data_IF_573580685040
#
_entry.id   IF_573580685040
#
_cell.length_a   1.000
_cell.length_b   1.000
_cell.length_c   1.000
_cell.angle_alpha   90.00
_cell.angle_beta   90.00
_cell.angle_gamma   90.00
#
_symmetry.space_group_name_H-M   'P 1'
#
loop_
_entity.id
_entity.type
_entity.pdbx_description
1 polymer ?
#
# COMPACT_ATOMS: atom_id res chain seq x y z
N UNK A 1 -30.80 67.54 9.98
CA UNK A 1 -31.86 66.85 10.18
C UNK A 1 -31.77 65.73 9.67
N UNK A 2 -31.36 64.61 10.80
CA UNK A 2 -31.27 63.03 10.89
C UNK A 2 -30.98 62.71 9.74
N UNK A 3 -29.84 61.73 9.89
CA UNK A 3 -28.96 60.74 9.22
C UNK A 3 -29.53 59.30 9.77
N UNK A 4 -29.63 58.55 9.56
CA UNK A 4 -29.98 56.99 9.67
C UNK A 4 -29.39 56.40 9.00
N UNK A 5 -28.09 56.06 9.56
CA UNK A 5 -27.28 55.30 9.09
C UNK A 5 -27.81 53.37 9.66
N UNK A 6 -28.04 52.80 8.35
CA UNK A 6 -28.71 51.30 8.49
C UNK A 6 -27.18 50.82 8.66
N UNK A 7 -27.01 49.85 9.42
CA UNK A 7 -25.84 49.01 10.16
C UNK A 7 -26.31 47.67 9.14
N UNK A 8 -25.82 47.00 8.44
CA UNK A 8 -26.25 45.78 7.81
C UNK A 8 -25.41 44.92 8.75
N UNK A 9 -26.15 43.68 8.83
CA UNK A 9 -25.58 42.40 9.80
C UNK A 9 -24.83 41.61 8.54
N UNK A 10 -23.64 41.05 8.41
CA UNK A 10 -23.37 40.22 7.33
C UNK A 10 -23.67 38.83 7.97
N UNK A 11 -23.77 37.69 7.21
CA UNK A 11 -24.06 36.50 7.21
C UNK A 11 -22.09 35.71 7.83
N UNK A 12 -21.86 35.23 9.10
CA UNK A 12 -20.78 34.87 9.42
C UNK A 12 -20.45 33.52 8.63
N UNK A 13 -19.26 33.64 7.97
CA UNK A 13 -19.11 31.94 7.26
C UNK A 13 -18.53 30.66 8.04
N UNK A 14 -19.22 29.62 7.51
CA UNK A 14 -19.01 28.66 8.47
C UNK A 14 -17.65 27.80 8.23
N UNK A 15 -16.67 28.26 8.13
CA UNK A 15 -15.39 27.80 7.95
C UNK A 15 -14.59 27.98 9.41
N UNK A 16 -15.15 28.62 10.50
CA UNK A 16 -14.04 28.31 11.41
C UNK A 16 -14.54 27.00 12.38
N UNK A 17 -15.06 26.39 12.17
CA UNK A 17 -15.57 24.90 13.00
C UNK A 17 -14.88 24.28 12.75
N UNK A 18 -14.13 23.43 11.73
CA UNK A 18 -13.48 22.45 11.48
C UNK A 18 -11.55 22.34 11.76
N UNK A 19 -11.30 23.76 12.67
CA UNK A 19 -9.74 23.43 12.68
C UNK A 19 -9.35 23.18 14.23
N UNK A 20 -10.53 23.31 15.23
CA UNK A 20 -10.34 23.11 16.31
C UNK A 20 -10.56 21.20 16.47
N UNK A 21 -10.79 20.52 15.66
CA UNK A 21 -11.02 18.96 16.05
C UNK A 21 -8.99 18.60 15.06
N UNK A 22 -8.70 18.99 14.20
CA UNK A 22 -7.54 18.53 14.36
C UNK A 22 -6.12 19.29 15.10
N UNK A 23 -6.54 20.29 15.69
CA UNK A 23 -5.58 20.63 17.29
C UNK A 23 -5.49 19.36 18.02
N UNK A 24 -6.61 19.38 18.42
CA UNK A 24 -7.13 18.14 19.61
C UNK A 24 -6.25 16.92 19.16
N UNK A 25 -6.22 16.44 17.81
CA UNK A 25 -5.29 14.86 17.64
C UNK A 25 -3.99 15.52 18.05
N UNK A 26 -3.33 16.29 17.52
CA UNK A 26 -1.93 16.51 17.37
C UNK A 26 -1.16 16.81 19.39
N UNK A 27 -2.24 17.46 20.00
CA UNK A 27 -1.76 17.26 21.70
C UNK A 27 -2.08 16.21 22.50
N UNK A 28 -2.82 14.81 21.65
CA UNK A 28 -2.89 13.92 22.94
C UNK A 28 -1.53 12.94 22.34
N UNK A 29 -0.20 12.77 21.60
CA UNK A 29 0.93 12.70 20.96
C UNK A 29 2.11 13.07 21.99
N UNK A 30 2.40 14.21 22.39
CA UNK A 30 3.16 14.41 23.06
C UNK A 30 3.52 13.99 24.60
N UNK A 31 2.38 13.00 24.60
CA UNK A 31 2.70 12.63 26.41
C UNK A 31 3.19 11.30 26.82
N UNK A 32 4.15 11.04 26.08
CA UNK A 32 5.11 9.57 26.25
C UNK A 32 6.42 10.41 27.26
N UNK A 33 6.92 9.76 28.26
CA UNK A 33 7.72 10.22 28.98
C UNK A 33 8.94 9.37 28.64
N UNK A 34 10.15 10.12 28.34
CA UNK A 34 11.75 9.55 28.03
C UNK A 34 12.21 8.78 28.68
N UNK A 35 12.69 7.89 28.20
CA UNK A 35 13.16 6.76 29.16
C UNK A 35 15.02 7.38 29.50
N UNK A 36 15.82 7.25 30.54
CA UNK A 36 17.18 7.72 30.54
C UNK A 36 17.90 6.39 29.49
N UNK A 37 18.49 7.47 28.62
CA UNK A 37 19.81 6.44 28.31
C UNK A 37 20.92 6.15 29.60
N UNK A 38 21.49 4.67 29.14
CA UNK A 38 22.25 4.08 30.37
C UNK A 38 23.37 3.75 29.44
N UNK A 39 24.80 4.55 29.28
CA UNK A 39 25.84 4.14 28.49
C UNK A 39 26.17 3.02 28.25
N UNK A 40 27.03 3.40 27.13
CA UNK A 40 28.06 2.42 26.52
C UNK A 40 29.20 1.58 27.36
N UNK A 41 29.10 0.30 27.25
CA UNK A 41 30.51 -0.49 27.93
C UNK A 41 30.91 -1.61 26.39
N UNK A 42 31.82 -1.32 26.28
CA UNK A 42 32.29 -2.20 25.55
C UNK A 42 32.86 -3.50 26.50
N UNK A 43 32.84 -4.96 26.19
CA UNK A 43 33.60 -5.65 26.56
C UNK A 43 33.35 -6.85 25.67
N UNK A 44 34.35 -7.23 24.78
CA UNK A 44 34.62 -8.68 24.27
C UNK A 44 34.65 -9.53 25.43
N UNK A 45 33.78 -10.51 24.57
CA UNK A 45 33.91 -11.95 25.75
C UNK A 45 33.25 -13.45 24.90
N UNK A 46 34.33 -13.94 24.05
CA UNK A 46 34.10 -15.09 23.19
C UNK A 46 33.83 -16.21 24.97
N UNK A 47 32.66 -16.81 24.40
CA UNK A 47 32.43 -17.96 24.87
C UNK A 47 33.62 -19.07 24.90
N UNK A 48 34.51 -19.33 25.39
CA UNK A 48 35.36 -20.41 25.60
C UNK A 48 34.65 -21.84 25.73
N UNK A 49 34.31 -22.92 24.96
CA UNK A 49 34.23 -24.36 25.22
C UNK A 49 34.45 -24.80 26.85
N UNK A 50 33.43 -24.78 27.50
CA UNK A 50 33.75 -25.29 28.62
C UNK A 50 33.68 -27.36 28.53
N UNK A 51 34.79 -28.05 28.24
CA UNK A 51 34.64 -29.26 28.10
C UNK A 51 34.55 -29.96 29.23
N UNK A 52 33.35 -30.59 29.89
CA UNK A 52 33.34 -30.97 31.45
C UNK A 52 34.04 -32.34 31.08
N UNK A 53 35.06 -32.66 32.34
CA UNK A 53 36.08 -33.65 31.93
C UNK A 53 34.76 -34.73 32.93
N UNK A 54 34.48 -35.34 32.89
CA UNK A 54 33.72 -36.49 33.80
C UNK A 54 34.97 -37.30 34.47
N UNK A 55 35.05 -37.08 35.59
CA UNK A 55 36.02 -38.42 36.07
C UNK A 55 35.18 -39.35 36.61
N UNK A 56 36.10 -40.29 36.26
CA UNK A 56 35.48 -41.74 36.29
C UNK A 56 35.61 -42.40 37.61
N UNK A 57 34.16 -42.94 38.28
CA UNK A 57 33.99 -43.24 39.62
C UNK A 57 35.45 -44.32 40.08
N UNK A 58 36.02 -43.83 41.05
CA UNK A 58 36.63 -44.60 41.79
C UNK A 58 36.51 -45.89 42.63
N UNK A 59 35.41 -47.08 41.93
CA UNK A 59 35.46 -48.50 42.33
C UNK A 59 35.07 -49.13 41.74
N UNK A 60 36.09 -50.21 42.01
CA UNK A 60 36.48 -50.99 41.00
C UNK A 60 35.59 -51.93 40.48
N UNK A 61 35.60 -52.50 39.64
CA UNK A 61 34.86 -53.96 38.69
C UNK A 61 34.73 -55.21 39.98
N UNK A 62 33.71 -54.92 40.16
CA UNK A 62 33.31 -56.25 40.80
C UNK A 62 33.14 -57.11 39.38
N UNK A 63 33.31 -58.43 39.75
CA UNK A 63 33.44 -59.59 38.81
C UNK A 63 31.56 -59.71 39.27
N UNK A 64 30.87 -60.27 38.59
CA UNK A 64 29.74 -60.62 37.56
C UNK A 64 29.52 -61.85 38.61
N UNK A 65 28.22 -62.24 39.14
CA UNK A 65 27.77 -63.11 39.70
C UNK A 65 27.56 -64.55 39.22
N UNK A 66 28.57 -65.68 39.52
CA UNK A 66 27.52 -67.02 38.69
C UNK A 66 26.76 -67.45 38.70
N UNK A 67 26.42 -68.24 37.58
CA UNK A 67 25.05 -68.18 36.83
C UNK A 67 24.40 -69.64 37.95
N UNK A 68 23.53 -69.61 38.41
CA UNK A 68 22.72 -70.60 39.35
C UNK A 68 22.36 -71.58 38.33
N UNK A 69 22.39 -72.48 39.00
CA UNK A 69 21.80 -74.22 37.98
C UNK A 69 20.52 -73.79 37.59
N UNK A 70 20.33 -74.30 36.12
CA UNK A 70 18.81 -74.12 35.47
C UNK A 70 17.94 -75.51 36.24
N UNK A 71 16.86 -74.84 36.85
CA UNK A 71 15.39 -75.83 36.82
C UNK A 71 15.12 -76.32 35.85
N UNK A 72 14.76 -77.61 35.47
CA UNK A 72 13.95 -77.95 33.93
C UNK A 72 12.65 -77.00 34.18
N UNK A 73 12.31 -76.37 33.01
CA UNK A 73 11.19 -75.87 32.81
C UNK A 73 9.67 -76.79 33.08
N UNK A 74 9.04 -76.37 34.08
CA UNK A 74 7.78 -77.06 34.21
C UNK A 74 6.59 -76.38 32.38
N UNK A 75 6.46 -77.36 32.27
CA UNK A 75 5.63 -77.65 30.71
C UNK A 75 4.39 -76.59 30.97
N UNK A 76 4.28 -75.38 30.67
CA UNK A 76 3.14 -74.16 30.64
C UNK A 76 2.21 -75.41 29.20
N UNK A 77 1.10 -75.80 30.25
CA UNK A 77 -0.66 -75.62 29.15
C UNK A 77 -1.13 -74.37 28.34
N UNK A 78 -0.97 -74.71 27.02
CA UNK A 78 -1.46 -74.28 26.34
C UNK A 78 -3.05 -73.72 26.40
N UNK A 79 -2.69 -72.48 27.41
CA UNK A 79 -3.80 -71.70 27.96
C UNK A 79 -3.91 -70.79 26.04
N UNK A 80 -5.35 -70.65 25.57
CA UNK A 80 -5.75 -70.25 24.21
C UNK A 80 -4.97 -68.72 24.51
N UNK A 81 -5.03 -68.11 23.39
CA UNK A 81 -4.46 -66.28 23.38
C UNK A 81 -5.77 -65.97 23.10
N UNK A 82 -6.47 -65.21 23.62
CA UNK A 82 -7.55 -64.21 23.28
C UNK A 82 -6.69 -63.73 22.50
N UNK A 83 -6.35 -63.44 21.05
CA UNK A 83 -5.72 -63.16 19.72
C UNK A 83 -6.66 -61.51 19.89
N UNK A 84 -6.01 -60.54 20.58
CA UNK A 84 -6.26 -59.42 20.40
C UNK A 84 -5.65 -59.12 19.36
N UNK A 85 -6.32 -58.71 17.97
CA UNK A 85 -5.57 -58.18 16.92
C UNK A 85 -4.64 -57.25 17.26
N UNK A 86 -3.48 -56.63 16.69
CA UNK A 86 -2.54 -55.36 17.05
C UNK A 86 -3.41 -54.15 16.68
N UNK A 87 -3.72 -53.31 17.33
CA UNK A 87 -4.30 -51.99 17.31
C UNK A 87 -3.71 -51.65 15.73
N UNK A 88 -4.32 -51.63 14.45
CA UNK A 88 -4.76 -50.72 13.54
C UNK A 88 -4.97 -49.35 13.36
N UNK A 89 -5.43 -49.31 14.28
CA UNK A 89 -6.07 -47.79 14.81
C UNK A 89 -5.04 -46.90 15.00
N UNK A 90 -3.83 -46.73 15.71
CA UNK A 90 -2.80 -46.14 15.56
C UNK A 90 -1.91 -45.37 14.01
N UNK A 91 -2.13 -46.23 13.14
CA UNK A 91 -1.34 -46.09 12.07
C UNK A 91 -2.45 -45.36 11.27
N UNK A 92 -3.85 -45.82 11.12
CA UNK A 92 -5.02 -44.85 10.13
C UNK A 92 -4.71 -43.76 11.20
N UNK A 93 -4.72 -43.10 12.25
CA UNK A 93 -4.98 -42.18 13.14
C UNK A 93 -3.36 -41.37 12.51
N UNK A 94 -2.13 -41.97 12.11
CA UNK A 94 -1.14 -41.44 11.79
C UNK A 94 -1.46 -40.52 10.46
N UNK A 95 -1.95 -41.54 9.64
CA UNK A 95 -2.05 -41.13 8.47
C UNK A 95 -3.34 -40.51 7.99
N UNK A 96 -4.57 -40.33 9.11
CA UNK A 96 -4.91 -39.13 8.75
C UNK A 96 -4.72 -37.36 9.07
N UNK A 97 -3.77 -37.36 10.26
CA UNK A 97 -2.97 -36.40 10.69
C UNK A 97 -2.03 -35.84 9.75
N UNK A 98 -1.45 -36.58 9.02
CA UNK A 98 -0.12 -36.71 8.19
C UNK A 98 -1.15 -35.45 6.78
N UNK A 99 -2.46 -36.55 6.35
CA UNK A 99 -3.30 -36.10 5.50
C UNK A 99 -3.71 -34.60 5.83
N UNK A 100 -4.39 -34.74 6.92
CA UNK A 100 -4.47 -33.06 7.16
C UNK A 100 -3.47 -32.14 8.03
N UNK A 101 -2.01 -32.14 7.67
CA UNK A 101 -1.33 -31.83 7.95
C UNK A 101 -1.00 -30.98 6.88
N UNK A 102 -0.63 -32.11 5.56
CA UNK A 102 -0.67 -32.07 4.03
C UNK A 102 -1.89 -30.77 3.71
N UNK A 103 -2.96 -31.21 3.59
CA UNK A 103 -4.18 -30.20 2.99
C UNK A 103 -4.04 -28.79 3.26
N UNK A 104 -3.58 -28.59 5.21
CA UNK A 104 -3.50 -27.41 5.40
C UNK A 104 -1.92 -26.60 5.17
N UNK A 105 -1.10 -27.40 4.57
CA UNK A 105 -0.17 -26.32 4.03
C UNK A 105 -0.07 -26.11 2.83
N UNK A 106 -0.88 -27.35 2.09
CA UNK A 106 -1.12 -26.62 0.19
C UNK A 106 -2.25 -25.56 0.46
N UNK A 107 -2.96 -24.89 1.82
CA UNK A 107 -4.22 -24.64 1.11
C UNK A 107 -3.10 -23.17 1.74
N UNK A 108 -2.28 -23.49 3.13
CA UNK A 108 -1.06 -21.95 3.38
C UNK A 108 -0.44 -21.86 2.12
N UNK A 109 0.25 -22.35 1.37
CA UNK A 109 0.41 -22.30 0.16
C UNK A 109 -0.01 -21.83 -0.82
N UNK A 110 -1.26 -22.27 -1.18
CA UNK A 110 -1.81 -21.21 -1.65
C UNK A 110 -2.43 -19.73 -1.91
N UNK A 111 -2.86 -19.79 -0.71
CA UNK A 111 -2.90 -18.17 0.51
C UNK A 111 -2.06 -17.34 0.03
N UNK A 112 -0.70 -17.71 0.34
CA UNK A 112 0.30 -17.65 0.35
C UNK A 112 0.72 -16.88 -0.97
N UNK A 113 0.60 -17.97 -1.38
CA UNK A 113 1.12 -17.60 -3.10
C UNK A 113 0.23 -16.95 -3.76
N UNK A 114 -1.18 -16.74 -3.59
CA UNK A 114 -2.21 -15.55 -4.10
C UNK A 114 -1.66 -14.30 -3.27
N UNK A 115 -1.66 -13.85 -2.07
CA UNK A 115 -1.19 -12.60 -1.73
C UNK A 115 0.02 -12.33 -2.20
N UNK A 116 1.43 -13.66 -2.72
CA UNK A 116 2.39 -12.27 -3.18
C UNK A 116 2.19 -12.11 -5.01
N UNK A 117 1.18 -12.74 -5.55
CA UNK A 117 0.55 -12.45 -7.05
C UNK A 117 0.32 -11.31 -6.76
N UNK A 118 -0.58 -11.14 -5.90
CA UNK A 118 -1.25 -9.64 -6.09
C UNK A 118 -0.59 -8.53 -5.43
N UNK A 119 0.75 -9.09 -4.58
CA UNK A 119 1.46 -7.64 -3.96
C UNK A 119 2.21 -7.43 -5.38
N UNK A 120 2.70 -8.24 -6.19
CA UNK A 120 3.05 -8.16 -7.63
C UNK A 120 2.37 -7.12 -8.46
N UNK A 121 1.14 -7.66 -8.56
CA UNK A 121 0.46 -6.73 -9.64
C UNK A 121 0.09 -5.47 -9.17
N UNK A 122 0.16 -5.15 -7.68
CA UNK A 122 -0.37 -3.85 -7.29
C UNK A 122 1.33 -3.28 -7.77
N UNK A 123 2.25 -3.27 -7.30
CA UNK A 123 3.73 -2.89 -7.48
C UNK A 123 3.71 -2.32 -8.97
N UNK A 124 3.35 -3.52 -10.00
CA UNK A 124 3.24 -3.10 -11.62
C UNK A 124 2.00 -2.26 -11.42
N UNK A 125 0.97 -2.16 -11.04
CA UNK A 125 -0.29 -1.37 -11.31
C UNK A 125 0.39 0.25 -10.89
N UNK A 126 1.12 0.44 -9.95
CA UNK A 126 1.83 1.36 -9.60
C UNK A 126 2.49 2.20 -10.52
N UNK A 127 3.79 1.70 -10.71
CA UNK A 127 4.47 2.17 -11.73
C UNK A 127 3.73 2.33 -13.09
N UNK A 128 2.94 1.89 -13.71
CA UNK A 128 2.12 2.41 -14.92
C UNK A 128 1.07 3.29 -15.12
N UNK A 129 0.42 3.05 -13.61
CA UNK A 129 -0.18 4.32 -13.46
C UNK A 129 0.42 5.69 -13.11
N UNK A 130 1.28 5.47 -12.48
CA UNK A 130 2.05 7.16 -12.53
C UNK A 130 2.35 7.48 -13.86
N UNK A 131 2.76 6.44 -15.07
CA UNK A 131 3.31 6.64 -15.84
C UNK A 131 2.27 7.38 -16.68
N UNK A 132 1.15 6.69 -17.04
CA UNK A 132 0.04 7.16 -17.09
C UNK A 132 -0.60 8.55 -17.10
N UNK A 133 -0.13 8.86 -15.60
CA UNK A 133 -0.80 9.82 -15.02
C UNK A 133 0.28 11.31 -15.54
N UNK A 134 1.39 11.15 -15.34
CA UNK A 134 2.58 11.80 -15.48
C UNK A 134 2.69 11.98 -17.44
N UNK A 135 2.03 10.78 -18.04
CA UNK A 135 1.45 11.72 -19.59
C UNK A 135 0.20 12.48 -19.63
N UNK A 136 -0.83 12.30 -18.64
CA UNK A 136 -2.20 12.47 -19.28
C UNK A 136 -2.45 13.96 -18.48
N UNK A 137 -1.25 14.11 -17.56
CA UNK A 137 -1.51 15.55 -16.62
C UNK A 137 -1.41 17.06 -17.55
N UNK A 138 0.01 17.07 -18.41
CA UNK A 138 0.41 18.00 -19.58
C UNK A 138 -1.32 18.06 -20.66
N UNK A 139 -1.78 16.91 -20.54
CA UNK A 139 -2.75 17.01 -22.08
C UNK A 139 -3.81 17.39 -21.68
N UNK A 140 -4.57 16.92 -20.53
CA UNK A 140 -5.77 17.20 -20.15
C UNK A 140 -5.97 17.90 -19.25
N UNK A 141 -4.80 19.18 -19.11
CA UNK A 141 -5.33 20.06 -18.05
C UNK A 141 -4.24 21.52 -19.06
N UNK A 142 -4.13 21.04 -20.16
CA UNK A 142 -3.46 22.41 -21.04
C UNK A 142 -4.58 22.10 -22.61
N UNK A 143 -4.88 23.85 -23.05
CA UNK A 143 -5.15 24.04 -23.93
C UNK A 143 -4.68 25.13 -24.52
N UNK A 144 -4.99 25.35 -26.26
CA UNK A 144 -4.61 26.63 -26.75
C UNK A 144 -6.21 26.84 -27.84
N UNK A 145 -6.16 28.58 -27.68
CA UNK A 145 -7.91 28.83 -27.87
C UNK A 145 -8.02 28.79 -29.65
N UNK A 146 -6.43 28.65 -30.32
CA UNK A 146 -6.35 28.18 -31.56
C UNK A 146 -6.88 27.05 -32.01
N UNK A 147 -6.42 26.12 -31.44
CA UNK A 147 -6.99 24.50 -31.72
C UNK A 147 -7.56 23.46 -30.43
N UNK A 148 -8.41 24.03 -30.09
CA UNK A 148 -9.26 23.60 -29.44
C UNK A 148 -10.10 21.69 -29.40
N UNK A 149 -10.43 21.85 -30.27
CA UNK A 149 -11.04 20.90 -30.65
C UNK A 149 -10.03 19.46 -30.67
N UNK A 150 -8.90 20.13 -31.20
CA UNK A 150 -7.70 19.03 -30.91
C UNK A 150 -7.32 18.82 -29.81
N UNK A 151 -7.43 19.69 -28.88
CA UNK A 151 -6.43 19.25 -27.33
C UNK A 151 -7.70 18.63 -26.97
N UNK A 152 -9.13 19.12 -27.03
CA UNK A 152 -10.02 18.41 -26.06
C UNK A 152 -9.69 17.19 -26.72
N UNK A 153 -10.30 17.06 -27.73
CA UNK A 153 -10.08 15.55 -28.65
C UNK A 153 -8.82 14.24 -27.79
N UNK A 154 -7.65 14.99 -28.04
CA UNK A 154 -6.71 14.22 -27.31
C UNK A 154 -6.97 14.04 -25.50
N UNK A 155 -7.43 14.71 -25.08
CA UNK A 155 -7.44 14.88 -24.09
C UNK A 155 -8.69 13.58 -23.36
N UNK A 156 -9.74 13.96 -24.36
CA UNK A 156 -10.59 12.62 -24.35
C UNK A 156 -10.15 11.17 -24.49
N UNK A 157 -9.61 11.08 -25.51
CA UNK A 157 -8.92 9.72 -25.48
C UNK A 157 -7.93 9.25 -24.59
N UNK A 158 -7.50 10.35 -23.45
CA UNK A 158 -6.67 9.42 -22.21
C UNK A 158 -7.82 9.34 -21.18
N UNK A 159 -9.17 9.51 -21.22
CA UNK A 159 -10.14 9.80 -20.10
C UNK A 159 -11.39 8.09 -20.51
N UNK A 160 -11.65 8.18 -19.41
CA UNK A 160 -12.68 7.14 -19.30
C UNK A 160 -14.24 7.27 -18.72
N UNK A 161 -15.03 6.45 -19.25
CA UNK A 161 -16.14 6.55 -18.59
C UNK A 161 -16.68 7.65 -18.09
N UNK A 162 -17.93 8.04 -17.03
CA UNK A 162 -18.35 9.09 -16.79
C UNK A 162 -18.03 10.33 -16.82
N UNK A 163 -16.31 10.75 -16.00
CA UNK A 163 -15.62 11.89 -16.77
C UNK A 163 -15.55 12.02 -17.65
N UNK A 164 -15.08 11.16 -18.43
CA UNK A 164 -15.12 11.46 -20.46
C UNK A 164 -16.14 12.32 -20.68
N UNK A 165 -17.09 11.94 -20.46
CA UNK A 165 -18.55 12.76 -21.02
C UNK A 165 -18.26 13.99 -20.36
N UNK A 166 -18.67 14.07 -19.03
CA UNK A 166 -18.55 15.34 -18.26
C UNK A 166 -17.20 15.93 -18.65
N UNK A 167 -16.08 15.87 -19.03
CA UNK A 167 -15.26 16.73 -20.00
C UNK A 167 -15.57 17.19 -20.92
N UNK A 168 -16.45 16.18 -21.72
CA UNK A 168 -16.63 16.74 -23.01
C UNK A 168 -17.67 17.84 -22.92
N UNK A 169 -18.52 17.74 -22.07
CA UNK A 169 -19.77 18.67 -21.87
C UNK A 169 -19.07 20.06 -21.20
N UNK A 170 -18.43 19.80 -20.36
CA UNK A 170 -17.42 21.13 -19.89
C UNK A 170 -16.74 21.93 -20.39
N UNK A 171 -16.07 20.95 -20.85
CA UNK A 171 -14.99 21.95 -22.28
C UNK A 171 -15.37 22.33 -23.38
N UNK A 172 -17.12 21.88 -24.31
CA UNK A 172 -17.78 22.34 -25.21
C UNK A 172 -18.56 23.65 -24.73
N UNK A 173 -19.21 23.82 -23.41
CA UNK A 173 -20.38 24.44 -22.85
C UNK A 173 -19.66 25.74 -22.35
N UNK A 174 -18.30 25.75 -22.10
CA UNK A 174 -17.59 26.51 -20.72
C UNK A 174 -16.36 27.00 -21.04
N UNK A 175 -15.56 25.85 -21.52
CA UNK A 175 -14.04 26.46 -21.92
C UNK A 175 -13.70 26.79 -22.86
N UNK A 176 -14.31 26.22 -23.83
CA UNK A 176 -13.96 26.80 -25.36
C UNK A 176 -14.40 28.12 -25.39
N UNK A 177 -15.92 28.88 -25.52
CA UNK A 177 -16.35 29.97 -25.28
C UNK A 177 -15.28 31.12 -24.55
N UNK A 178 -15.08 30.34 -23.42
CA UNK A 178 -14.44 31.05 -22.50
C UNK A 178 -12.95 31.42 -23.10
N UNK A 179 -12.09 30.55 -23.74
CA UNK A 179 -10.96 30.41 -24.51
C UNK A 179 -10.70 31.31 -25.56
N UNK A 180 -11.98 31.09 -26.48
CA UNK A 180 -12.01 31.99 -27.54
C UNK A 180 -12.12 33.45 -27.34
N UNK A 181 -12.72 34.02 -26.17
CA UNK A 181 -13.71 34.93 -26.23
C UNK A 181 -12.21 35.59 -25.73
N UNK A 182 -11.29 35.47 -24.94
CA UNK A 182 -10.32 35.65 -24.05
C UNK A 182 -9.17 35.31 -24.34
N UNK A 183 -8.79 34.97 -25.69
CA UNK A 183 -7.32 33.93 -26.26
C UNK A 183 -6.36 33.27 -25.20
N UNK A 184 -7.94 32.61 -24.75
CA UNK A 184 -6.84 31.38 -23.22
C UNK A 184 -6.37 30.61 -23.95
N UNK A 185 -4.50 30.59 -23.57
CA UNK A 185 -3.96 29.41 -23.53
C UNK A 185 -3.41 29.11 -22.10
N UNK A 186 -3.66 27.68 -22.00
CA UNK A 186 -2.80 27.38 -20.52
C UNK A 186 -1.98 26.26 -20.95
N UNK A 187 -1.18 26.11 -20.45
CA UNK A 187 0.27 25.11 -20.60
C UNK A 187 0.40 24.46 -19.27
N UNK A 188 0.12 22.96 -18.62
CA UNK A 188 0.68 22.42 -17.73
C UNK A 188 1.37 21.72 -18.07
N UNK A 189 2.54 21.41 -16.96
CA UNK A 189 3.57 20.53 -16.90
C UNK A 189 3.80 20.37 -15.75
N UNK A 190 4.07 18.74 -15.31
CA UNK A 190 4.56 18.12 -14.00
C UNK A 190 5.42 18.80 -13.67
N UNK A 191 5.45 19.06 -11.93
CA UNK A 191 6.82 19.84 -11.50
C UNK A 191 8.07 18.97 -11.60
N UNK A 192 9.04 19.45 -11.80
CA UNK A 192 10.26 18.41 -11.67
C UNK A 192 10.88 19.29 -11.06
N UNK A 193 12.14 18.76 -9.94
CA UNK A 193 12.81 19.57 -9.38
C UNK A 193 14.34 19.92 -9.98
N UNK A 194 15.06 21.32 -9.55
CA UNK A 194 15.69 21.95 -10.45
C UNK A 194 17.03 21.26 -10.39
N UNK A 195 17.73 20.24 -9.85
CA UNK A 195 18.42 19.07 -9.97
C UNK A 195 18.33 18.38 -10.56
N UNK A 196 16.96 17.99 -11.55
CA UNK A 196 16.80 16.95 -12.75
C UNK A 196 16.38 15.55 -12.09
N UNK A 197 15.72 15.24 -10.51
CA UNK A 197 14.90 14.79 -10.01
C UNK A 197 13.76 14.30 -10.76
N UNK A 198 12.71 12.86 -10.53
CA UNK A 198 11.80 12.46 -11.03
C UNK A 198 10.86 13.80 -10.71
N UNK A 199 9.75 13.27 -11.75
CA UNK A 199 8.69 14.54 -11.12
C UNK A 199 8.17 14.21 -10.68
N UNK A 200 7.14 15.44 -9.91
CA UNK A 200 6.92 15.36 -8.21
C UNK A 200 5.12 14.41 -8.67
N UNK A 201 5.49 13.47 -8.25
CA UNK A 201 4.04 12.56 -8.28
C UNK A 201 4.67 11.37 -7.19
N UNK A 202 3.27 11.34 -6.42
CA UNK A 202 3.17 10.34 -5.70
C UNK A 202 2.17 9.22 -5.62
N UNK A 203 1.94 8.19 -5.59
CA UNK A 203 0.75 7.63 -5.50
C UNK A 203 0.46 7.32 -4.54
N UNK A 204 -1.08 7.97 -3.98
CA UNK A 204 -1.66 7.74 -3.06
C UNK A 204 -2.67 6.44 -2.71
N UNK A 205 -2.82 5.43 -3.51
CA UNK A 205 -3.39 4.31 -3.34
C UNK A 205 -3.25 3.73 -4.69
N UNK A 206 -3.12 2.75 -4.53
CA UNK A 206 -2.87 1.66 -5.98
C UNK A 206 -3.53 0.05 -5.47
N UNK A 207 -4.31 -0.22 -6.85
CA UNK A 207 -4.95 -1.59 -6.89
C UNK A 207 -4.70 -2.05 -7.98
N UNK A 208 -4.80 -3.17 -8.95
CA UNK A 208 -4.61 -4.18 -9.92
C UNK A 208 -5.33 -3.21 -11.16
N UNK A 209 -6.29 -2.43 -11.11
CA UNK A 209 -7.51 -1.45 -11.45
C UNK A 209 -7.56 -0.47 -11.75
N UNK A 210 -7.41 0.18 -10.50
CA UNK A 210 -7.36 1.68 -9.78
C UNK A 210 -6.18 1.96 -8.63
N UNK A 211 -5.76 3.34 -9.38
CA UNK A 211 -4.95 4.05 -8.71
C UNK A 211 -4.97 5.39 -8.28
N UNK A 212 -4.96 6.14 -7.61
CA UNK A 212 -5.00 7.27 -7.37
C UNK A 212 -3.77 8.01 -6.95
N UNK A 213 -3.19 9.02 -7.91
CA UNK A 213 -1.80 9.64 -8.05
C UNK A 213 -2.21 11.36 -7.64
N UNK A 214 -1.32 11.66 -6.95
CA UNK A 214 -0.76 12.87 -6.75
C UNK A 214 0.17 13.55 -7.45
N UNK A 215 -0.06 14.97 -8.31
CA UNK A 215 1.01 15.46 -8.98
C UNK A 215 1.00 17.21 -8.90
N UNK A 216 1.54 17.57 -8.95
CA UNK A 216 1.91 18.94 -8.45
C UNK A 216 2.32 19.24 -10.08
N UNK A 217 1.52 20.23 -10.05
CA UNK A 217 1.38 20.80 -11.60
C UNK A 217 1.98 22.45 -11.94
N UNK A 218 2.70 22.65 -12.23
CA UNK A 218 3.05 24.02 -13.01
C UNK A 218 2.32 24.68 -14.10
N UNK A 219 1.22 25.54 -14.20
CA UNK A 219 0.12 25.63 -15.08
C UNK A 219 0.50 27.40 -15.58
N UNK A 220 0.93 27.24 -16.83
CA UNK A 220 0.88 29.03 -16.96
C UNK A 220 -0.28 29.37 -17.91
N UNK A 221 -0.79 30.18 -17.73
CA UNK A 221 -2.33 30.93 -18.12
C UNK A 221 -1.66 32.04 -18.90
N UNK A 222 -1.75 32.40 -20.57
CA UNK A 222 -1.82 33.76 -20.96
C UNK A 222 -3.03 33.79 -21.60
N UNK A 223 -3.56 35.26 -21.47
CA UNK A 223 -5.35 35.73 -22.29
C UNK A 223 -5.13 37.37 -21.60
N UNK A 224 -6.06 37.54 -22.63
CA UNK A 224 -6.01 38.94 -22.99
C UNK A 224 -6.87 39.55 -21.52
N UNK A 225 -6.97 39.15 -20.79
CA UNK A 225 -7.49 39.56 -19.36
C UNK A 225 -6.33 39.48 -18.42
N UNK A 226 -5.05 38.99 -18.83
CA UNK A 226 -4.09 39.14 -17.74
C UNK A 226 -2.84 40.07 -19.01
N UNK A 227 -2.07 40.84 -18.16
CA UNK A 227 -1.16 41.90 -18.99
C UNK A 227 0.40 40.79 -19.13
N UNK A 228 0.16 39.60 -18.47
CA UNK A 228 1.86 38.71 -18.67
C UNK A 228 1.50 37.36 -18.06
N UNK A 229 1.71 36.69 -18.31
CA UNK A 229 1.90 35.05 -18.45
C UNK A 229 1.78 35.11 -16.97
N UNK A 230 0.42 34.21 -16.61
CA UNK A 230 0.44 33.78 -15.10
C UNK A 230 1.05 32.33 -14.40
N UNK A 231 1.77 32.17 -13.53
CA UNK A 231 2.24 30.82 -13.43
C UNK A 231 1.32 29.89 -12.08
N UNK A 232 0.50 29.64 -11.96
CA UNK A 232 -0.12 28.83 -10.94
C UNK A 232 0.66 27.65 -10.47
N UNK A 233 1.07 27.25 -9.82
CA UNK A 233 1.43 26.34 -8.69
C UNK A 233 0.20 25.29 -8.26
N UNK A 234 -0.39 23.88 -8.94
CA UNK A 234 -1.58 23.70 -8.09
C UNK A 234 -1.24 21.97 -8.22
N UNK A 235 -1.80 21.38 -7.06
CA UNK A 235 -1.47 20.24 -6.54
C UNK A 235 -3.01 19.17 -7.25
N UNK A 236 -2.80 18.43 -7.73
CA UNK A 236 -3.95 17.66 -8.66
C UNK A 236 -3.40 16.00 -8.08
N UNK A 237 -5.23 15.64 -7.79
CA UNK A 237 -5.25 14.16 -7.77
C UNK A 237 -6.17 13.65 -9.27
N UNK A 238 -5.29 13.00 -9.48
CA UNK A 238 -5.90 12.00 -10.71
C UNK A 238 -5.85 10.35 -10.26
N UNK A 239 -7.73 10.49 -10.68
CA UNK A 239 -8.41 8.88 -10.12
C UNK A 239 -7.85 7.76 -11.47
N UNK A 240 -7.08 7.27 -11.73
CA UNK A 240 -6.94 6.11 -12.85
C UNK A 240 -7.64 4.45 -13.29
N UNK A 241 -8.14 4.49 -13.61
CA UNK A 241 -8.52 3.41 -13.92
C UNK A 241 -7.98 2.50 -14.87
N UNK A 242 -7.89 0.93 -15.04
CA UNK A 242 -7.26 0.48 -15.87
C UNK A 242 -8.39 -0.07 -16.60
N UNK A 243 -8.14 -0.42 -18.26
CA UNK A 243 -8.85 -0.48 -18.98
C UNK A 243 -8.34 -1.45 -20.34
N UNK A 244 -9.27 -2.33 -20.95
CA UNK A 244 -8.54 -2.83 -21.88
C UNK A 244 -7.45 -1.67 -23.05
N UNK A 245 -7.75 -0.76 -23.46
CA UNK A 245 -6.62 0.29 -23.72
C UNK A 245 -5.87 0.62 -23.12
N UNK A 246 -5.27 0.16 -21.63
CA UNK A 246 -4.48 0.64 -20.91
C UNK A 246 -4.87 1.43 -20.05
N UNK A 247 -4.17 2.23 -18.67
CA UNK A 247 -4.99 3.11 -17.81
C UNK A 247 -5.19 4.83 -18.62
N UNK A 248 -6.29 4.65 -17.82
CA UNK A 248 -7.01 5.74 -18.42
C UNK A 248 -7.77 6.81 -16.89
N UNK A 249 -7.60 8.20 -17.06
CA UNK A 249 -8.42 8.97 -16.53
C UNK A 249 -9.92 9.29 -16.23
N UNK A 250 -10.27 8.50 -15.18
CA UNK A 250 -11.73 8.59 -14.38
C UNK A 250 -12.28 9.66 -13.62
N UNK A 251 -11.00 10.17 -13.36
CA UNK A 251 -11.35 11.77 -11.91
C UNK A 251 -9.89 12.35 -11.86
N UNK A 252 -10.16 13.69 -12.02
CA UNK A 252 -9.11 14.96 -11.81
C UNK A 252 -10.00 16.24 -10.61
N UNK A 253 -9.16 16.06 -9.41
CA UNK A 253 -9.33 16.97 -8.48
C UNK A 253 -8.28 18.40 -8.08
N UNK A 254 -8.64 19.83 -8.13
CA UNK A 254 -7.37 20.09 -8.15
C UNK A 254 -8.27 20.37 -6.38
N UNK A 255 -6.65 20.56 -5.69
CA UNK A 255 -6.89 20.41 -3.98
C UNK A 255 -6.30 21.66 -3.61
#
# INVERSE_FOLDING_TARGET
>A
MAHQTARTRGPGSPARRTMTAAARAAAKRTGRPARPERGAREEEGTPSGRTLLVEPPANGWEDPPEPEPFEPFESFEDDPEDGTPPRRTGRRVLTAVLGAVLVAALAAAAVLGWQYRQGRQTEQARGEAVAAALKAAPVVLSYDYRHLDRHFSRARALLTGHFRDQYGKTTKAVVAPTATKYHGVVKATVATPADGGAPAASVVSAAPDRAVVLLFVNQVTRSTQVPQPRLDLNRVRMTLTRTSDGWKVSAVDAL
#
